data_IF_197162474056
#
_entry.id   IF_197162474056
#
_cell.length_a   1.000
_cell.length_b   1.000
_cell.length_c   1.000
_cell.angle_alpha   90.00
_cell.angle_beta   90.00
_cell.angle_gamma   90.00
#
_symmetry.space_group_name_H-M   'P 1'
#
loop_
_entity.id
_entity.type
_entity.pdbx_description
1 polymer ?
#
# COMPACT_ATOMS: atom_id res chain seq x y z
N UNK A 1 -9.33 7.04 -18.50
CA UNK A 1 -9.10 8.39 -18.17
C UNK A 1 -8.77 8.90 -16.84
N UNK A 2 -7.62 10.00 -17.01
CA UNK A 2 -6.86 9.94 -15.73
C UNK A 2 -7.83 11.28 -14.96
N UNK A 3 -8.31 10.33 -13.08
CA UNK A 3 -8.90 10.81 -12.33
C UNK A 3 -8.50 12.73 -11.93
N UNK A 4 -9.34 13.50 -12.25
CA UNK A 4 -9.11 14.43 -11.35
C UNK A 4 -9.55 15.57 -10.67
N UNK A 5 -9.64 16.18 -9.47
CA UNK A 5 -9.52 16.28 -8.19
C UNK A 5 -10.24 17.77 -8.19
N UNK A 6 -11.77 17.62 -7.69
CA UNK A 6 -11.82 19.27 -7.17
C UNK A 6 -10.85 20.18 -6.14
N UNK A 7 -10.64 21.29 -6.10
CA UNK A 7 -9.89 21.66 -4.48
C UNK A 7 -10.55 21.48 -3.55
N UNK A 8 -10.04 21.40 -2.75
CA UNK A 8 -10.31 20.68 -1.27
C UNK A 8 -9.12 21.36 -0.13
N UNK A 9 -9.36 21.69 0.80
CA UNK A 9 -8.48 21.97 2.57
C UNK A 9 -9.25 20.51 3.45
N UNK A 10 -8.57 19.86 3.93
CA UNK A 10 -8.28 18.77 4.80
C UNK A 10 -7.27 18.95 5.80
N UNK A 11 -7.29 18.72 7.17
CA UNK A 11 -6.65 18.15 7.94
C UNK A 11 -6.32 16.41 8.03
N UNK A 12 -4.78 16.59 8.01
CA UNK A 12 -4.33 15.31 8.41
C UNK A 12 -3.12 14.78 8.57
N UNK A 13 -3.16 13.52 9.19
CA UNK A 13 -1.98 13.50 10.18
C UNK A 13 -0.36 13.88 9.53
N UNK A 14 0.04 14.74 8.14
CA UNK A 14 0.53 15.15 7.96
C UNK A 14 0.73 16.70 7.95
N UNK A 15 -0.39 17.30 8.97
CA UNK A 15 -0.77 18.53 8.81
C UNK A 15 -1.71 18.74 7.89
N UNK A 16 -2.59 20.41 7.63
CA UNK A 16 -3.17 21.08 6.74
C UNK A 16 -2.69 20.94 5.41
N UNK A 17 -3.34 19.88 5.07
CA UNK A 17 -3.54 20.21 2.84
C UNK A 17 -4.09 21.26 2.34
N UNK A 18 -3.78 22.19 1.69
CA UNK A 18 -4.43 23.33 0.86
C UNK A 18 -4.42 22.64 -0.61
N UNK A 19 -5.05 21.86 -1.31
CA UNK A 19 -5.28 21.06 -2.56
C UNK A 19 -5.72 22.19 -3.32
N UNK A 20 -5.12 22.72 -4.36
CA UNK A 20 -5.90 23.47 -5.20
C UNK A 20 -5.92 22.78 -6.92
N UNK A 21 -6.59 22.06 -6.75
CA UNK A 21 -6.98 21.41 -8.03
C UNK A 21 -8.42 21.86 -8.91
N UNK A 22 -7.99 21.52 -10.05
CA UNK A 22 -8.70 21.98 -11.12
C UNK A 22 -9.37 21.08 -12.06
N UNK A 23 -9.60 19.57 -11.29
CA UNK A 23 -10.88 18.62 -11.61
C UNK A 23 -12.24 18.41 -11.15
N UNK A 24 -12.91 17.87 -11.44
CA UNK A 24 -14.32 17.69 -11.00
C UNK A 24 -14.79 16.64 -9.50
N UNK A 25 -13.95 15.52 -9.57
CA UNK A 25 -13.77 14.68 -8.62
C UNK A 25 -13.62 14.99 -7.47
N UNK A 26 -14.78 14.81 -6.17
CA UNK A 26 -14.66 15.97 -5.06
C UNK A 26 -13.89 13.85 -4.36
N UNK A 27 -12.38 14.14 -4.01
CA UNK A 27 -11.78 13.15 -2.85
C UNK A 27 -12.45 12.72 -1.49
N UNK A 28 -12.44 11.55 -1.63
CA UNK A 28 -13.14 10.87 -0.15
C UNK A 28 -11.97 11.51 0.67
N UNK A 29 -12.36 11.09 1.87
CA UNK A 29 -10.79 11.61 3.25
C UNK A 29 -9.29 10.38 3.30
N UNK A 30 -10.02 9.41 2.66
CA UNK A 30 -8.65 8.28 2.07
C UNK A 30 -7.86 8.81 1.21
N UNK A 31 -8.52 9.67 -0.38
CA UNK A 31 -7.94 10.25 -1.53
C UNK A 31 -7.00 11.56 -0.64
N UNK A 32 -7.66 12.52 0.01
CA UNK A 32 -7.25 13.64 0.26
C UNK A 32 -5.47 13.21 1.17
N UNK A 33 -5.79 12.25 2.16
CA UNK A 33 -4.86 11.77 3.04
C UNK A 33 -3.65 11.01 1.96
N UNK A 34 -4.31 10.76 1.17
CA UNK A 34 -3.00 10.09 -0.18
C UNK A 34 -2.37 11.41 -0.67
N UNK A 35 -2.99 12.69 -0.84
CA UNK A 35 -2.74 13.76 -1.64
C UNK A 35 -1.83 13.82 -0.60
N UNK A 36 -1.78 14.30 0.90
CA UNK A 36 -1.41 14.60 1.45
C UNK A 36 0.00 14.18 1.77
N UNK A 37 0.22 12.53 1.70
CA UNK A 37 1.25 11.84 1.95
C UNK A 37 2.15 12.05 0.81
N UNK A 38 1.46 12.46 -0.46
CA UNK A 38 2.48 12.57 -1.83
C UNK A 38 2.81 13.48 -1.82
N UNK A 39 2.34 15.10 -1.17
CA UNK A 39 2.56 16.30 -1.22
C UNK A 39 3.95 16.34 0.00
N UNK A 40 3.62 15.89 1.44
CA UNK A 40 4.50 15.71 1.91
C UNK A 40 6.02 15.20 1.61
N UNK A 41 5.76 14.06 0.61
CA UNK A 41 6.58 13.10 0.10
C UNK A 41 7.63 14.73 -1.07
N UNK A 42 6.96 14.72 -1.45
CA UNK A 42 7.69 16.20 -2.18
C UNK A 42 8.11 17.51 -1.65
N UNK A 43 8.04 18.00 -0.33
CA UNK A 43 8.11 18.88 0.57
C UNK A 43 9.59 17.82 1.06
N UNK A 44 9.51 16.92 1.38
CA UNK A 44 10.99 16.32 1.80
C UNK A 44 11.98 16.34 1.02
N UNK A 45 11.78 16.02 -0.40
CA UNK A 45 12.19 16.41 -1.67
C UNK A 45 12.94 17.40 -1.90
N UNK A 46 11.93 18.41 -1.94
CA UNK A 46 12.46 19.92 -2.04
C UNK A 46 13.29 20.55 -1.25
N UNK A 47 13.57 19.73 0.17
CA UNK A 47 14.57 19.99 1.19
C UNK A 47 15.90 19.23 0.86
N UNK A 48 15.78 19.16 -0.20
CA UNK A 48 17.41 18.38 -0.51
C UNK A 48 17.94 16.79 0.41
N UNK A 49 16.50 16.51 0.23
CA UNK A 49 16.78 15.02 0.85
C UNK A 49 16.59 13.97 0.27
N UNK A 50 17.62 13.24 0.15
CA UNK A 50 17.50 12.00 -1.02
C UNK A 50 16.29 10.82 -0.01
N UNK A 51 15.44 10.65 -1.11
CA UNK A 51 14.78 9.74 -0.55
C UNK A 51 14.60 7.83 -1.11
N UNK A 52 15.44 7.36 -0.10
CA UNK A 52 15.28 5.83 -0.83
C UNK A 52 13.92 5.33 -1.90
N UNK A 53 14.09 4.48 -2.29
CA UNK A 53 12.80 3.98 -3.09
C UNK A 53 11.94 2.97 -2.14
N UNK A 54 11.98 3.08 -1.19
CA UNK A 54 11.07 2.22 0.27
C UNK A 54 10.75 3.26 0.23
N UNK A 55 10.93 4.54 0.54
CA UNK A 55 10.43 6.17 1.56
C UNK A 55 8.74 5.92 1.47
N UNK A 56 8.40 5.68 2.43
CA UNK A 56 6.77 5.87 2.46
C UNK A 56 6.50 4.13 2.10
N UNK A 57 7.02 2.98 1.95
CA UNK A 57 6.50 2.06 1.98
C UNK A 57 6.00 1.38 3.10
N UNK A 58 4.64 0.55 3.04
CA UNK A 58 3.96 0.62 4.35
C UNK A 58 3.57 -1.06 4.03
N UNK A 59 3.28 -1.47 3.06
CA UNK A 59 3.11 -2.80 3.46
C UNK A 59 3.64 -3.29 1.62
N UNK A 60 4.15 -4.46 2.36
CA UNK A 60 4.98 -5.68 0.97
C UNK A 60 4.63 -7.30 1.60
N UNK A 61 4.10 -7.43 0.51
CA UNK A 61 4.13 -9.08 0.46
C UNK A 61 4.52 -9.37 -1.01
N UNK A 62 5.11 -11.08 -0.51
CA UNK A 62 5.85 -11.66 -1.45
C UNK A 62 4.99 -13.00 -1.24
N UNK A 63 4.54 -13.72 -2.38
CA UNK A 63 4.08 -15.12 -2.20
C UNK A 63 4.85 -15.74 -3.20
N UNK A 64 5.50 -17.14 -3.02
CA UNK A 64 6.17 -17.80 -3.74
C UNK A 64 4.70 -19.05 -3.37
N UNK A 65 4.67 -19.85 -4.60
CA UNK A 65 3.46 -21.16 -4.37
C UNK A 65 3.52 -21.53 -5.74
N UNK A 66 2.94 -22.46 -5.95
CA UNK A 66 2.63 -23.26 -7.39
C UNK A 66 1.61 -22.74 -8.12
N UNK A 67 0.75 -21.69 -7.38
CA UNK A 67 -0.30 -21.18 -8.34
C UNK A 67 0.06 -19.52 -8.58
N UNK A 68 1.09 -18.92 -7.50
CA UNK A 68 1.69 -17.75 -7.99
C UNK A 68 3.01 -17.41 -7.70
N UNK A 69 3.60 -16.43 -8.05
CA UNK A 69 4.78 -16.16 -7.64
C UNK A 69 5.19 -14.58 -7.87
N UNK A 70 4.67 -13.93 -6.94
CA UNK A 70 5.02 -12.41 -7.02
C UNK A 70 5.05 -11.81 -5.78
N UNK A 71 5.63 -10.16 -5.93
CA UNK A 71 5.37 -9.10 -4.76
C UNK A 71 4.81 -8.28 -5.40
N UNK A 72 4.00 -7.64 -4.01
CA UNK A 72 3.48 -6.45 -3.97
C UNK A 72 3.89 -5.21 -3.08
N UNK A 73 3.87 -3.99 -3.32
CA UNK A 73 4.77 -2.85 -2.48
C UNK A 73 4.10 -1.61 -2.80
N UNK A 74 3.08 -1.79 -1.22
CA UNK A 74 2.29 -0.46 -1.34
C UNK A 74 2.50 0.64 -0.82
N UNK A 75 2.53 1.41 -0.52
CA UNK A 75 3.20 2.74 -0.37
C UNK A 75 2.07 3.59 -0.12
N UNK A 76 2.42 4.43 1.31
CA UNK A 76 1.57 5.20 2.16
C UNK A 76 0.67 6.21 1.40
N UNK A 77 1.33 6.75 -0.10
CA UNK A 77 0.31 7.49 -0.96
C UNK A 77 -0.70 6.49 -1.80
N UNK A 78 -0.99 5.23 -1.24
CA UNK A 78 -1.60 4.72 -2.29
C UNK A 78 -1.23 3.82 -3.51
N UNK A 79 -0.13 4.80 -3.56
CA UNK A 79 1.11 3.85 -4.82
C UNK A 79 0.71 2.16 -4.66
N UNK A 80 0.59 1.41 -5.79
CA UNK A 80 0.89 0.03 -5.70
C UNK A 80 1.82 -0.43 -6.75
N UNK A 81 2.89 -1.17 -6.82
CA UNK A 81 3.65 -1.87 -7.39
C UNK A 81 3.95 -3.24 -7.55
N UNK A 82 3.38 -4.11 -8.42
CA UNK A 82 3.61 -5.17 -8.51
C UNK A 82 4.66 -5.80 -9.56
N UNK A 83 5.60 -6.75 -8.38
CA UNK A 83 7.01 -7.30 -9.60
C UNK A 83 7.21 -8.54 -9.41
N UNK A 84 7.61 -9.41 -10.05
CA UNK A 84 7.59 -10.42 -10.02
C UNK A 84 8.65 -11.12 -9.01
N UNK A 85 8.25 -12.32 -8.65
CA UNK A 85 8.61 -13.09 -7.65
C UNK A 85 10.88 -12.64 -7.34
N UNK A 86 11.63 -12.65 -8.39
CA UNK A 86 12.81 -12.25 -8.22
C UNK A 86 13.12 -10.78 -7.69
N UNK A 87 12.17 -9.90 -7.91
CA UNK A 87 11.90 -8.08 -7.37
C UNK A 87 13.11 -7.32 -8.59
N UNK A 88 12.98 -8.60 -9.73
CA UNK A 88 13.96 -7.57 -10.91
C UNK A 88 13.33 -6.89 -11.91
N UNK A 89 12.03 -6.74 -12.00
CA UNK A 89 10.69 -6.61 -13.04
C UNK A 89 9.49 -6.22 -12.44
N UNK A 90 9.30 -4.88 -12.56
CA UNK A 90 7.75 -4.05 -12.51
C UNK A 90 6.70 -5.09 -13.47
N UNK A 91 5.88 -5.78 -13.07
CA UNK A 91 5.06 -6.19 -13.92
C UNK A 91 3.66 -5.38 -13.87
N UNK A 92 3.78 -4.37 -13.08
CA UNK A 92 2.51 -3.75 -12.84
C UNK A 92 2.24 -2.45 -12.07
N UNK A 93 1.92 -1.03 -12.47
CA UNK A 93 1.79 0.03 -11.14
C UNK A 93 0.17 0.45 -11.31
N UNK A 94 -0.16 1.09 -10.55
CA UNK A 94 -1.50 1.47 -10.15
C UNK A 94 -1.50 2.25 -8.75
N UNK A 95 -2.38 3.10 -8.98
CA UNK A 95 -2.85 3.31 -7.39
C UNK A 95 -4.30 2.64 -6.70
N UNK A 96 -4.44 2.21 -5.60
CA UNK A 96 -5.57 1.36 -4.55
C UNK A 96 -6.46 2.46 -5.10
N UNK A 97 -7.79 1.88 -5.39
CA UNK A 97 -9.17 2.10 -5.31
C UNK A 97 -9.55 2.92 -4.43
N UNK A 98 -10.57 4.07 -4.31
CA UNK A 98 -11.07 4.70 -2.77
C UNK A 98 -11.00 3.87 -1.91
N UNK A 99 -12.03 3.05 -2.50
CA UNK A 99 -12.19 1.40 -1.13
C UNK A 99 -10.91 0.55 -0.90
N UNK A 100 -9.95 0.51 -1.45
CA UNK A 100 -8.86 -0.40 -1.08
C UNK A 100 -8.44 0.84 -0.31
N UNK A 101 -7.93 2.46 -0.56
CA UNK A 101 -7.09 3.02 0.27
C UNK A 101 -7.70 3.09 1.50
N UNK A 102 -9.31 3.17 1.85
CA UNK A 102 -9.99 3.23 3.18
C UNK A 102 -9.56 2.54 3.76
N UNK A 103 -9.52 0.88 3.08
CA UNK A 103 -9.06 0.10 4.04
C UNK A 103 -7.93 -0.27 4.07
N UNK A 104 -7.20 0.08 3.85
CA UNK A 104 -5.63 0.04 3.48
C UNK A 104 -5.21 1.00 4.80
N UNK A 105 -5.62 2.18 5.00
CA UNK A 105 -5.60 3.18 6.23
C UNK A 105 -6.26 2.62 7.30
N UNK A 106 -7.29 2.11 7.35
CA UNK A 106 -8.15 1.20 8.60
C UNK A 106 -7.00 0.84 9.12
N UNK A 107 -6.19 -0.20 8.07
CA UNK A 107 -5.58 -1.14 8.98
C UNK A 107 -3.94 -0.23 8.88
N UNK A 108 -3.94 0.68 8.58
CA UNK A 108 -2.81 1.43 9.28
C UNK A 108 -2.76 2.04 10.37
N UNK A 109 -3.77 3.02 10.60
CA UNK A 109 -4.16 3.49 11.52
C UNK A 109 -4.31 2.78 12.76
N UNK A 110 -4.87 1.11 12.66
CA UNK A 110 -5.27 1.00 13.87
C UNK A 110 -3.62 0.42 14.72
N UNK A 111 -2.85 0.45 14.24
CA UNK A 111 -1.31 0.47 14.61
C UNK A 111 -1.39 -1.21 15.37
N UNK A 112 -2.04 -1.68 14.65
CA UNK A 112 -1.47 -3.31 14.87
C UNK A 112 -0.34 -4.25 14.25
N UNK A 113 0.22 -5.16 14.86
CA UNK A 113 1.45 -6.17 14.08
C UNK A 113 0.72 -6.64 13.08
N UNK A 114 0.61 -6.67 11.84
CA UNK A 114 0.29 -7.52 10.82
C UNK A 114 1.45 -8.29 9.84
N UNK A 115 2.65 -8.33 10.66
CA UNK A 115 3.99 -8.52 9.82
C UNK A 115 3.61 -10.84 10.29
N UNK A 116 3.66 -11.07 8.87
CA UNK A 116 3.83 -12.74 8.98
C UNK A 116 5.05 -13.50 7.87
N UNK A 117 5.66 -14.64 8.09
CA UNK A 117 6.36 -15.27 7.50
C UNK A 117 6.02 -17.04 7.57
N UNK A 118 5.13 -17.43 6.65
CA UNK A 118 4.75 -18.67 6.69
C UNK A 118 5.70 -19.24 5.42
N UNK A 119 6.46 -20.75 5.69
CA UNK A 119 7.15 -21.35 5.07
C UNK A 119 6.29 -23.03 4.88
N UNK A 120 6.15 -23.61 4.13
CA UNK A 120 6.57 -24.99 3.86
C UNK A 120 6.14 -25.58 2.67
N UNK A 121 5.21 -26.36 2.27
CA UNK A 121 4.74 -27.82 1.47
C UNK A 121 3.55 -27.63 0.72
N UNK A 122 3.21 -27.88 -0.70
CA UNK A 122 1.97 -28.09 -0.93
C UNK A 122 2.12 -29.13 -2.23
N UNK A 123 1.80 -29.97 -1.84
CA UNK A 123 2.01 -31.10 -2.97
C UNK A 123 2.76 -31.71 -3.38
N UNK A 124 4.31 -31.30 -2.23
CA UNK A 124 5.66 -31.63 -2.31
C UNK A 124 6.16 -30.64 -2.95
N UNK A 125 5.62 -28.81 -3.45
CA UNK A 125 6.03 -27.57 -3.64
C UNK A 125 6.56 -26.81 -2.86
N UNK A 126 7.64 -26.40 -2.69
CA UNK A 126 7.02 -25.23 -1.94
C UNK A 126 6.11 -24.21 -2.21
N UNK A 127 5.96 -23.45 -0.49
CA UNK A 127 5.12 -22.71 -0.71
C UNK A 127 5.83 -21.25 0.46
N UNK A 128 6.31 -20.28 0.34
CA UNK A 128 6.17 -19.09 1.00
C UNK A 128 5.43 -17.59 1.08
N UNK A 129 5.25 -17.13 1.62
CA UNK A 129 4.39 -16.41 2.30
C UNK A 129 5.01 -15.50 2.78
N UNK A 130 5.44 -13.86 2.67
CA UNK A 130 5.88 -13.01 3.81
C UNK A 130 4.98 -11.77 3.54
N UNK A 131 4.74 -11.20 4.86
CA UNK A 131 3.94 -9.91 4.70
C UNK A 131 4.70 -9.08 5.38
N UNK A 132 5.01 -7.81 5.22
CA UNK A 132 5.41 -6.95 6.50
C UNK A 132 4.12 -6.00 6.15
N UNK A 133 3.71 -5.05 7.30
CA UNK A 133 3.06 -3.78 7.14
C UNK A 133 3.33 -2.94 8.71
N UNK A 134 3.68 -1.93 7.70
CA UNK A 134 4.01 -0.51 8.78
C UNK A 134 4.37 -0.56 10.00
N UNK A 135 4.82 0.16 11.19
CA UNK A 135 5.05 0.12 12.25
C UNK A 135 4.55 0.02 12.85
N UNK A 136 4.03 -1.05 14.00
CA UNK A 136 3.01 -1.26 15.06
C UNK A 136 3.48 -0.18 16.29
N UNK A 137 2.39 0.64 16.73
CA UNK A 137 2.48 1.46 18.15
C UNK A 137 1.82 0.90 19.33
N UNK A 138 0.89 -0.08 19.24
CA UNK A 138 -0.10 -0.75 20.09
C UNK A 138 0.74 -1.87 20.74
N UNK A 139 1.44 -2.91 20.21
CA UNK A 139 2.21 -4.40 20.23
C UNK A 139 0.77 -5.04 20.41
N UNK A 140 0.17 -4.93 19.87
CA UNK A 140 -1.61 -5.58 19.72
C UNK A 140 -0.89 -6.60 18.19
N UNK A 141 -1.32 -7.78 18.28
CA UNK A 141 -0.82 -8.78 17.41
C UNK A 141 -2.69 -8.78 16.22
N UNK A 142 -2.60 -8.42 14.78
CA UNK A 142 -3.72 -8.70 14.50
C UNK A 142 -4.14 -10.10 14.72
N UNK A 143 -5.43 -10.84 14.17
CA UNK A 143 -5.62 -11.82 14.37
C UNK A 143 -5.64 -12.61 13.01
N UNK A 144 -5.74 -14.21 13.00
CA UNK A 144 -5.35 -14.79 12.10
C UNK A 144 -6.63 -14.28 10.86
N UNK A 145 -7.68 -14.36 11.23
CA UNK A 145 -8.72 -14.33 10.32
C UNK A 145 -8.03 -12.94 9.76
N UNK A 146 -7.81 -11.68 10.21
CA UNK A 146 -7.40 -10.40 9.97
C UNK A 146 -6.41 -10.19 8.94
N UNK A 147 -5.07 -11.11 9.27
CA UNK A 147 -4.34 -12.02 8.46
C UNK A 147 -4.76 -12.19 6.58
N UNK A 148 -5.55 -13.10 7.12
CA UNK A 148 -5.86 -13.45 5.74
C UNK A 148 -6.72 -12.55 4.90
N UNK A 149 -7.85 -11.44 5.95
CA UNK A 149 -8.11 -10.20 4.61
C UNK A 149 -7.25 -9.69 3.87
N UNK A 150 -5.77 -9.17 4.87
CA UNK A 150 -4.86 -8.77 4.34
C UNK A 150 -4.28 -9.46 2.62
N UNK A 151 -3.80 -10.72 3.41
CA UNK A 151 -3.45 -11.67 2.48
C UNK A 151 -4.38 -11.77 1.22
N UNK A 152 -5.86 -11.93 1.14
CA UNK A 152 -7.17 -11.85 0.82
C UNK A 152 -6.38 -10.20 -0.53
N UNK A 153 -6.40 -8.93 0.06
CA UNK A 153 -6.34 -7.67 -0.56
C UNK A 153 -5.20 -7.47 -1.28
N UNK A 154 -4.37 -8.21 -0.46
CA UNK A 154 -2.88 -7.61 -1.66
C UNK A 154 -3.05 -8.77 -2.86
N UNK A 155 -3.61 -9.81 -3.19
CA UNK A 155 -3.41 -10.66 -4.13
C UNK A 155 -4.36 -10.10 -5.10
N UNK A 156 -5.40 -9.54 -4.41
CA UNK A 156 -6.89 -8.92 -5.46
C UNK A 156 -6.02 -7.50 -5.82
N UNK A 157 -5.25 -7.08 -5.22
CA UNK A 157 -4.47 -5.54 -6.03
C UNK A 157 -3.27 -6.10 -6.78
N UNK A 158 -2.70 -7.14 -6.49
CA UNK A 158 -1.20 -7.87 -7.54
C UNK A 158 -2.54 -8.31 -8.56
N UNK A 159 -3.20 -9.04 -8.21
CA UNK A 159 -3.99 -9.25 -9.51
C UNK A 159 -4.70 -8.57 -11.00
N UNK A 160 -5.39 -7.39 -9.84
CA UNK A 160 -5.32 -6.34 -10.44
C UNK A 160 -4.94 -5.46 -11.32
N UNK A 161 -3.49 -5.41 -11.54
CA UNK A 161 -1.88 -4.46 -11.85
C UNK A 161 -1.15 -5.70 -12.86
N UNK A 162 -1.96 -7.02 -12.39
CA UNK A 162 -0.83 -7.85 -13.58
C UNK A 162 -1.74 -8.47 -14.84
N UNK A 163 -2.90 -8.28 -15.15
CA UNK A 163 -4.46 -8.67 -15.87
C UNK A 163 -4.02 -7.90 -17.20
#
# INVERSE_FOLDING_TARGET
>A
MKQTYAPFTADTIRGTLVFKGTGTVVANQAEQRAIAEWAFTRFVQARGTYLPADYGLRLFWLEESPSLCGTLWVYQTGLAVAWNCPGTEALGVGFLTATQMEQFYTWLDSGKRWDIERAGQVAGKPVRVILYFGISDTGEGATAEDIEKVLQFVREVYAGLTA
#
